data_IF_529734147352
#
_entry.id   IF_529734147352
#
_cell.length_a   1.000
_cell.length_b   1.000
_cell.length_c   1.000
_cell.angle_alpha   90.00
_cell.angle_beta   90.00
_cell.angle_gamma   90.00
#
_symmetry.space_group_name_H-M   'P 1'
#
loop_
_entity.id
_entity.type
_entity.pdbx_description
1 polymer ?
#
# COMPACT_ATOMS: atom_id res chain seq x y z
N UNK A 1 -15.15 -15.33 11.76
CA UNK A 1 -14.69 -16.67 11.34
C UNK A 1 -14.28 -17.15 12.79
N UNK A 2 -14.44 -18.14 13.35
CA UNK A 2 -13.96 -19.14 14.34
C UNK A 2 -12.48 -19.51 13.93
N UNK A 3 -11.50 -19.23 14.84
CA UNK A 3 -10.20 -19.36 14.99
C UNK A 3 -9.77 -20.77 15.31
N UNK A 4 -9.45 -21.25 13.74
CA UNK A 4 -9.03 -22.57 13.75
C UNK A 4 -7.78 -22.29 14.68
N UNK A 5 -7.49 -23.20 15.56
CA UNK A 5 -6.60 -23.11 16.61
C UNK A 5 -4.96 -24.18 16.07
N UNK A 6 -5.61 -24.33 14.97
CA UNK A 6 -4.36 -25.45 14.45
C UNK A 6 -3.40 -25.11 13.29
N UNK A 7 -3.38 -23.23 13.25
CA UNK A 7 -2.23 -22.36 12.30
C UNK A 7 -0.97 -22.58 12.73
N UNK A 8 0.13 -22.40 12.01
CA UNK A 8 1.22 -21.95 11.93
C UNK A 8 1.48 -20.90 13.03
N UNK A 9 0.78 -19.68 12.59
CA UNK A 9 0.98 -18.65 13.17
C UNK A 9 0.10 -18.63 14.87
N UNK A 10 -0.98 -19.29 15.09
CA UNK A 10 -1.52 -19.72 16.70
C UNK A 10 -0.59 -20.34 17.58
N UNK A 11 -0.38 -21.84 16.62
CA UNK A 11 1.08 -22.63 17.59
C UNK A 11 2.34 -21.68 17.92
N UNK A 12 3.19 -21.02 16.93
CA UNK A 12 4.26 -20.08 17.36
C UNK A 12 3.83 -18.68 18.60
N UNK A 13 2.64 -18.16 18.58
CA UNK A 13 2.19 -17.19 19.32
C UNK A 13 1.97 -17.70 20.82
N UNK A 14 1.62 -19.13 20.92
CA UNK A 14 1.38 -19.66 22.13
C UNK A 14 2.56 -20.29 22.50
N UNK A 15 3.53 -20.96 21.81
CA UNK A 15 4.96 -20.73 22.53
C UNK A 15 5.95 -19.64 22.70
N UNK A 16 5.62 -18.59 22.13
CA UNK A 16 6.17 -17.46 22.30
C UNK A 16 5.48 -16.70 23.68
N UNK A 17 4.35 -16.89 23.50
CA UNK A 17 3.42 -16.34 24.96
C UNK A 17 3.99 -16.82 26.30
N UNK A 18 4.61 -17.98 26.38
CA UNK A 18 3.71 -19.49 27.35
C UNK A 18 2.50 -19.43 27.98
N UNK A 19 1.26 -19.50 26.93
CA UNK A 19 0.40 -19.95 26.94
C UNK A 19 -0.49 -18.93 26.28
N UNK A 20 -1.96 -19.86 26.17
CA UNK A 20 -3.33 -19.40 24.99
C UNK A 20 -3.75 -18.11 25.54
N UNK A 21 -3.33 -17.72 27.09
CA UNK A 21 -4.68 -16.68 28.23
C UNK A 21 -4.49 -15.48 27.46
N UNK A 22 -3.47 -15.34 26.38
CA UNK A 22 -3.26 -13.51 26.75
C UNK A 22 -2.98 -13.23 25.39
N UNK A 23 -2.90 -14.29 24.18
CA UNK A 23 -2.87 -14.17 22.91
C UNK A 23 -4.36 -13.23 22.24
N UNK A 24 -4.02 -11.79 21.66
CA UNK A 24 -5.60 -11.06 21.22
C UNK A 24 -4.62 -12.13 19.61
N UNK A 25 -6.12 -11.81 18.90
CA UNK A 25 -6.26 -12.00 17.56
C UNK A 25 -7.12 -12.96 17.34
N UNK A 26 -7.04 -13.62 15.77
CA UNK A 26 -6.10 -13.30 14.76
C UNK A 26 -6.15 -12.10 14.37
N UNK A 27 -5.71 -10.67 14.42
CA UNK A 27 -6.16 -9.09 13.94
C UNK A 27 -6.73 -9.40 12.54
N UNK A 28 -7.84 -8.22 11.82
CA UNK A 28 -7.80 -7.92 11.00
C UNK A 28 -6.75 -7.69 9.62
N UNK A 29 -6.80 -8.39 9.30
CA UNK A 29 -5.12 -8.31 7.85
C UNK A 29 -5.58 -8.31 6.83
N UNK A 30 -5.07 -8.56 5.64
CA UNK A 30 -5.49 -9.27 4.12
C UNK A 30 -4.11 -10.07 3.82
N UNK A 31 -2.78 -9.41 4.27
CA UNK A 31 -1.73 -10.95 3.57
C UNK A 31 -1.45 -11.63 4.74
N UNK A 32 -1.73 -11.48 6.10
CA UNK A 32 -1.06 -11.71 7.21
C UNK A 32 -2.10 -12.73 8.04
N UNK A 33 -1.88 -13.57 8.92
CA UNK A 33 -2.62 -14.28 9.64
C UNK A 33 -1.53 -13.20 10.88
N UNK A 34 -2.33 -12.45 11.92
CA UNK A 34 -1.42 -11.63 13.02
C UNK A 34 -2.22 -11.60 14.58
N UNK A 35 -1.24 -12.40 15.53
CA UNK A 35 -1.74 -12.38 16.89
C UNK A 35 -0.55 -11.39 17.50
N UNK A 36 -1.46 -10.65 18.59
CA UNK A 36 -0.63 -10.61 19.54
C UNK A 36 -0.35 -11.05 21.00
N UNK A 37 0.79 -10.76 21.24
CA UNK A 37 1.67 -11.12 22.47
C UNK A 37 1.10 -10.66 23.73
N UNK A 38 1.28 -9.98 24.72
CA UNK A 38 1.08 -9.08 25.56
C UNK A 38 2.27 -8.45 26.24
N UNK A 39 3.29 -9.59 26.13
CA UNK A 39 4.93 -9.82 26.31
C UNK A 39 5.31 -11.08 25.84
N UNK A 40 7.31 -10.62 26.13
CA UNK A 40 7.87 -11.48 25.72
C UNK A 40 8.77 -12.53 26.75
N UNK A 41 8.36 -13.65 27.09
CA UNK A 41 9.85 -14.32 27.83
C UNK A 41 10.68 -14.87 26.69
N UNK A 42 11.61 -14.26 27.40
CA UNK A 42 13.07 -14.96 26.46
C UNK A 42 13.89 -15.01 27.87
N UNK A 43 13.93 -16.39 28.37
CA UNK A 43 15.30 -16.69 29.45
C UNK A 43 14.45 -15.89 30.46
N UNK A 44 15.39 -15.01 30.96
CA UNK A 44 15.17 -14.58 32.48
C UNK A 44 15.12 -12.98 32.11
N UNK A 45 14.68 -12.66 30.90
CA UNK A 45 14.35 -11.20 30.52
C UNK A 45 12.85 -11.27 29.82
N UNK A 46 11.81 -10.19 30.43
CA UNK A 46 10.61 -10.15 30.13
C UNK A 46 10.88 -8.53 29.68
N UNK A 47 10.65 -8.79 28.50
CA UNK A 47 10.56 -7.44 27.28
C UNK A 47 9.00 -6.77 27.57
N UNK A 48 9.07 -5.66 28.46
CA UNK A 48 7.21 -5.18 28.47
C UNK A 48 6.89 -4.62 27.26
N UNK A 49 5.32 -4.59 26.36
CA UNK A 49 5.17 -4.08 25.49
C UNK A 49 4.17 -5.28 24.72
N UNK A 50 3.43 -5.04 23.65
CA UNK A 50 2.79 -5.68 22.83
C UNK A 50 3.44 -6.00 21.61
N UNK A 51 3.45 -7.06 20.90
CA UNK A 51 4.50 -7.58 19.91
C UNK A 51 3.56 -8.55 19.37
N UNK A 52 3.50 -8.37 17.80
CA UNK A 52 2.52 -8.79 16.92
C UNK A 52 3.54 -10.37 16.15
N UNK A 53 3.18 -11.75 16.18
CA UNK A 53 3.26 -12.35 15.77
C UNK A 53 2.55 -12.81 14.33
N UNK A 54 3.31 -12.77 12.96
CA UNK A 54 2.38 -12.60 11.69
C UNK A 54 3.14 -14.10 10.75
N UNK A 55 1.82 -14.53 10.25
CA UNK A 55 2.58 -15.74 9.36
C UNK A 55 1.81 -14.99 7.77
N UNK A 56 2.19 -15.25 6.67
CA UNK A 56 1.34 -14.87 5.44
C UNK A 56 0.57 -15.89 5.49
N UNK A 57 -0.64 -15.67 4.70
CA UNK A 57 -1.89 -16.49 4.52
C UNK A 57 -1.53 -16.83 3.14
N UNK A 58 -1.70 -18.39 2.87
CA UNK A 58 -1.63 -18.87 1.72
C UNK A 58 -2.98 -18.32 0.60
N UNK A 59 -2.55 -19.01 -0.48
CA UNK A 59 -3.84 -18.69 -1.34
C UNK A 59 -3.83 -17.16 -2.02
N UNK A 60 -3.42 -16.04 -1.62
CA UNK A 60 -3.76 -14.61 -1.80
C UNK A 60 -3.13 -14.13 -3.19
N UNK A 61 -4.33 -13.30 -3.88
CA UNK A 61 -3.70 -12.71 -5.29
C UNK A 61 -2.99 -11.60 -4.69
N UNK A 62 -1.88 -11.50 -4.94
CA UNK A 62 -0.50 -10.68 -5.15
C UNK A 62 -0.57 -9.73 -6.47
N UNK A 63 -0.99 -8.44 -5.65
CA UNK A 63 -1.28 -7.23 -7.20
C UNK A 63 0.06 -6.29 -6.38
N UNK A 64 0.90 -6.29 -5.87
CA UNK A 64 2.09 -5.05 -4.97
C UNK A 64 3.24 -5.67 -5.31
N UNK A 65 3.73 -4.97 -5.57
CA UNK A 65 5.05 -5.16 -5.83
C UNK A 65 5.89 -4.82 -4.41
N UNK A 66 6.57 -6.05 -4.14
CA UNK A 66 7.69 -6.14 -2.77
C UNK A 66 8.82 -5.98 -2.88
N UNK A 67 9.70 -5.60 -3.14
CA UNK A 67 11.38 -5.00 -3.37
C UNK A 67 11.76 -5.84 -2.46
N UNK A 68 11.80 -6.15 -1.18
CA UNK A 68 12.43 -6.72 -0.13
C UNK A 68 12.01 -7.90 0.28
N UNK A 69 12.46 -8.82 0.83
CA UNK A 69 12.18 -10.21 1.28
C UNK A 69 11.46 -9.98 2.34
N UNK A 70 11.60 -9.84 3.58
CA UNK A 70 10.99 -9.15 4.52
C UNK A 70 10.75 -7.65 4.91
N UNK A 71 9.45 -7.72 5.46
CA UNK A 71 9.13 -6.48 6.25
C UNK A 71 9.96 -5.83 7.47
N UNK A 72 10.01 -7.42 7.98
CA UNK A 72 10.69 -7.21 9.77
C UNK A 72 12.44 -6.96 9.36
N UNK A 73 12.93 -7.45 8.52
CA UNK A 73 14.29 -6.79 8.15
C UNK A 73 14.78 -5.75 7.47
N UNK A 74 13.89 -5.35 6.76
CA UNK A 74 13.37 -4.00 6.39
C UNK A 74 13.29 -3.12 7.52
N UNK A 75 12.67 -3.11 8.85
CA UNK A 75 12.11 -2.13 9.80
C UNK A 75 13.97 -2.22 10.45
N UNK A 76 14.08 -3.65 11.07
CA UNK A 76 15.28 -3.78 11.70
C UNK A 76 16.45 -2.77 11.19
N UNK A 77 16.60 -2.90 9.82
CA UNK A 77 18.12 -1.92 9.09
C UNK A 77 17.26 -0.50 9.08
N UNK A 78 16.09 0.12 9.11
CA UNK A 78 15.38 1.23 9.44
C UNK A 78 15.46 2.09 10.67
N UNK A 79 15.94 1.18 12.22
CA UNK A 79 16.18 1.02 13.14
C UNK A 79 17.20 2.41 13.28
N UNK A 80 16.99 3.73 14.20
CA UNK A 80 17.76 4.33 14.39
C UNK A 80 17.79 5.67 13.25
N UNK A 81 17.51 4.88 11.79
CA UNK A 81 17.06 6.05 10.55
C UNK A 81 15.87 7.14 10.51
N UNK A 82 15.01 6.07 10.53
CA UNK A 82 13.57 6.37 10.62
C UNK A 82 12.58 6.17 11.83
N UNK A 83 12.05 7.09 12.43
CA UNK A 83 11.76 7.23 13.72
C UNK A 83 10.16 6.59 13.81
N UNK A 84 9.71 6.55 14.49
CA UNK A 84 8.20 5.72 14.86
C UNK A 84 7.82 5.17 13.74
N UNK A 85 8.85 4.17 13.72
CA UNK A 85 8.17 2.93 12.89
C UNK A 85 8.51 1.61 14.16
N UNK A 86 7.92 0.54 13.75
CA UNK A 86 7.56 -0.69 15.27
C UNK A 86 8.93 -1.19 14.85
N UNK A 87 9.34 -1.39 16.14
CA UNK A 87 10.62 -1.56 16.46
C UNK A 87 10.56 -4.07 16.01
N UNK A 88 11.68 -4.02 15.91
CA UNK A 88 11.72 -5.47 15.76
C UNK A 88 12.45 -6.07 16.71
N UNK A 89 12.13 -7.37 17.35
CA UNK A 89 12.87 -8.08 18.15
C UNK A 89 13.28 -9.74 17.38
N UNK A 90 14.36 -10.17 17.58
CA UNK A 90 14.32 -11.90 17.14
C UNK A 90 14.48 -12.73 18.79
N UNK A 91 13.31 -13.84 18.47
CA UNK A 91 13.41 -14.25 20.11
C UNK A 91 12.77 -16.15 19.06
N UNK A 92 13.97 -16.74 19.73
CA UNK A 92 13.95 -18.32 18.95
C UNK A 92 13.44 -18.35 17.78
N UNK A 93 14.91 -17.44 16.89
CA UNK A 93 14.74 -17.31 15.37
C UNK A 93 13.56 -16.82 14.56
N UNK A 94 12.34 -16.01 15.29
CA UNK A 94 11.49 -15.62 14.87
C UNK A 94 11.29 -14.20 15.45
N UNK A 95 11.47 -13.25 14.39
CA UNK A 95 11.05 -11.71 14.43
C UNK A 95 9.57 -10.83 14.64
N UNK A 96 9.74 -10.78 15.53
CA UNK A 96 8.61 -10.02 15.97
C UNK A 96 8.28 -8.56 15.96
N UNK A 97 7.13 -8.12 15.62
CA UNK A 97 7.33 -6.87 15.36
C UNK A 97 6.62 -6.26 16.51
N UNK A 98 7.03 -4.56 16.92
CA UNK A 98 6.26 -4.21 17.87
C UNK A 98 4.89 -4.04 17.81
N UNK A 99 3.61 -4.13 18.60
CA UNK A 99 2.36 -3.42 18.43
C UNK A 99 2.51 -2.03 18.90
N UNK A 100 2.13 -1.59 17.91
CA UNK A 100 1.56 0.12 18.23
C UNK A 100 0.30 0.37 19.35
N UNK A 101 0.66 1.20 19.91
CA UNK A 101 -0.93 0.87 20.91
C UNK A 101 -1.77 2.71 20.23
N UNK A 102 -2.49 2.45 19.68
CA UNK A 102 -3.12 3.53 19.45
C UNK A 102 -4.54 3.96 18.34
N UNK A 103 -4.74 4.47 17.73
CA UNK A 103 -6.07 4.52 16.61
C UNK A 103 -5.46 5.08 15.15
N UNK A 104 -5.67 3.65 14.45
CA UNK A 104 -5.42 4.60 12.93
C UNK A 104 -6.36 5.85 12.33
N UNK A 105 -5.60 6.54 11.47
CA UNK A 105 -6.28 8.15 11.07
C UNK A 105 -7.20 7.59 10.83
N UNK A 106 -7.83 5.87 9.87
CA UNK A 106 -8.91 6.35 9.63
C UNK A 106 -10.40 5.91 10.51
N UNK A 107 -9.52 5.18 11.68
CA UNK A 107 -10.90 5.31 12.41
C UNK A 107 -10.74 6.82 13.17
N UNK A 108 -9.96 7.50 13.37
CA UNK A 108 -10.20 8.72 14.48
C UNK A 108 -11.10 9.84 13.02
N UNK A 109 -10.76 9.41 11.68
CA UNK A 109 -11.33 10.18 10.74
C UNK A 109 -11.72 9.63 9.23
N UNK A 110 -12.99 9.63 9.30
CA UNK A 110 -13.55 9.39 7.70
C UNK A 110 -12.42 10.05 6.69
N UNK A 111 -12.12 9.76 5.64
CA UNK A 111 -12.06 9.35 4.07
C UNK A 111 -12.58 10.53 3.48
N UNK A 112 -11.94 11.83 3.21
CA UNK A 112 -12.24 13.12 2.67
C UNK A 112 -12.32 14.08 3.66
N UNK A 113 -12.43 13.47 5.05
CA UNK A 113 -12.60 14.84 5.90
C UNK A 113 -11.19 15.32 6.33
N UNK A 114 -10.59 16.15 6.86
CA UNK A 114 -9.41 16.87 7.18
C UNK A 114 -8.90 15.96 8.15
N UNK A 115 -7.04 15.78 7.99
CA UNK A 115 -6.73 14.83 9.16
C UNK A 115 -6.08 16.04 10.14
N UNK A 116 -6.16 15.22 11.60
CA UNK A 116 -5.69 16.71 12.65
C UNK A 116 -4.13 17.37 12.00
N UNK A 117 -4.64 18.78 12.35
CA UNK A 117 -3.29 19.69 11.42
C UNK A 117 -2.42 19.96 12.11
N UNK A 118 -1.91 19.05 13.88
CA UNK A 118 -0.30 18.59 14.27
C UNK A 118 0.04 17.37 13.89
N UNK A 119 -0.67 16.59 13.02
CA UNK A 119 -0.10 15.85 12.09
C UNK A 119 0.88 15.68 10.94
N UNK A 120 1.11 17.26 10.34
CA UNK A 120 1.33 17.40 9.25
C UNK A 120 2.83 17.40 9.07
N UNK A 121 2.93 18.17 10.67
CA UNK A 121 4.61 18.44 10.73
C UNK A 121 5.59 17.06 11.03
N UNK A 122 4.55 16.29 11.57
CA UNK A 122 4.98 14.82 11.87
C UNK A 122 5.18 13.92 11.19
N UNK A 123 4.14 14.38 9.56
CA UNK A 123 4.67 13.64 8.47
C UNK A 123 5.48 14.01 7.43
N UNK A 124 5.64 15.70 7.49
CA UNK A 124 7.05 16.25 7.08
C UNK A 124 8.47 15.30 7.97
N UNK A 125 8.32 15.24 8.98
CA UNK A 125 9.63 14.70 9.26
C UNK A 125 9.48 12.79 9.23
N UNK A 126 8.89 12.00 8.73
CA UNK A 126 8.66 11.15 8.26
C UNK A 126 9.00 10.74 6.10
N UNK A 127 8.42 12.12 5.85
CA UNK A 127 8.98 12.23 4.51
C UNK A 127 10.49 12.78 4.40
N UNK A 128 11.34 13.27 5.35
CA UNK A 128 12.65 13.79 5.69
C UNK A 128 13.72 12.59 5.99
N UNK A 129 13.31 11.90 6.96
CA UNK A 129 13.48 10.52 6.93
C UNK A 129 13.99 9.24 6.41
N UNK A 130 12.11 9.53 5.54
CA UNK A 130 13.09 8.62 4.25
C UNK A 130 13.28 9.13 2.91
N UNK A 131 13.57 10.25 2.98
CA UNK A 131 14.64 11.08 2.24
C UNK A 131 16.47 11.11 2.63
N UNK A 132 16.28 10.58 3.46
CA UNK A 132 18.07 10.45 3.98
C UNK A 132 18.39 8.80 4.08
N UNK A 133 17.14 8.13 3.62
CA UNK A 133 17.93 6.56 3.15
C UNK A 133 17.67 6.51 1.81
N UNK A 134 18.70 6.08 1.13
CA UNK A 134 19.74 6.41 0.07
C UNK A 134 19.53 4.36 -0.63
N UNK A 135 19.60 4.21 -1.59
CA UNK A 135 19.38 2.75 -2.08
C UNK A 135 20.58 2.22 -1.70
N UNK A 136 21.96 2.93 -2.09
CA UNK A 136 23.50 2.17 -1.43
C UNK A 136 23.46 2.61 -0.17
N UNK A 137 22.68 2.99 0.79
CA UNK A 137 22.96 2.86 2.09
C UNK A 137 22.14 2.12 3.13
N UNK A 138 21.80 0.98 2.76
CA UNK A 138 21.27 0.01 3.21
C UNK A 138 21.81 -1.59 2.48
N UNK A 139 22.37 -2.62 3.53
CA UNK A 139 22.75 -3.34 2.75
C UNK A 139 21.73 -4.28 3.35
N UNK A 140 20.69 -4.77 2.48
CA UNK A 140 19.45 -5.56 3.12
C UNK A 140 19.16 -6.31 1.76
N UNK A 141 18.47 -7.86 1.88
CA UNK A 141 18.18 -8.18 0.62
C UNK A 141 17.08 -7.94 -0.10
N UNK A 142 17.30 -7.91 -1.24
CA UNK A 142 16.10 -7.40 -2.66
C UNK A 142 15.25 -9.03 -2.91
N UNK A 143 14.27 -8.57 -2.86
CA UNK A 143 13.09 -9.40 -3.69
C UNK A 143 12.89 -9.65 -5.35
N UNK A 144 13.56 -7.93 -5.35
CA UNK A 144 13.27 -7.80 -6.80
C UNK A 144 14.43 -7.73 -7.14
N UNK A 145 14.55 -8.29 -8.80
CA UNK A 145 15.72 -8.48 -9.41
C UNK A 145 16.31 -6.95 -10.21
N UNK A 146 17.67 -7.13 -10.43
CA UNK A 146 18.07 -5.93 -11.01
C UNK A 146 17.10 -5.09 -11.95
N UNK A 147 17.01 -5.77 -12.70
CA UNK A 147 15.59 -5.52 -13.99
C UNK A 147 14.72 -4.80 -13.78
N UNK A 148 14.17 -5.06 -12.50
CA UNK A 148 13.08 -3.95 -11.75
C UNK A 148 13.51 -3.09 -11.36
N UNK A 149 14.66 -2.82 -10.89
CA UNK A 149 14.86 -1.37 -9.98
C UNK A 149 15.45 -0.67 -10.65
N UNK A 150 15.19 0.62 -11.54
CA UNK A 150 15.18 1.42 -12.16
C UNK A 150 16.73 2.08 -11.72
N UNK A 151 17.80 2.62 -12.64
CA UNK A 151 18.91 3.76 -12.74
C UNK A 151 18.58 4.80 -11.16
N UNK A 152 19.44 4.80 -11.05
CA UNK A 152 19.31 5.86 -9.86
C UNK A 152 18.97 7.22 -10.23
N UNK A 153 18.13 7.93 -9.91
CA UNK A 153 17.38 9.45 -10.28
C UNK A 153 16.32 9.08 -12.00
N UNK A 154 16.40 8.32 -12.39
CA UNK A 154 15.40 7.81 -13.23
C UNK A 154 14.22 7.63 -13.55
N UNK A 155 13.71 8.87 -12.90
CA UNK A 155 11.73 9.07 -12.55
C UNK A 155 11.11 8.67 -13.69
N UNK A 156 11.93 8.20 -14.79
CA UNK A 156 10.47 7.88 -16.11
C UNK A 156 11.07 6.71 -16.14
N UNK A 157 11.76 5.73 -16.20
CA UNK A 157 12.13 4.26 -16.19
C UNK A 157 11.89 3.93 -14.72
N UNK A 158 11.78 4.14 -13.73
CA UNK A 158 10.87 3.87 -12.31
C UNK A 158 9.44 3.70 -12.23
N UNK A 159 8.94 5.01 -13.20
CA UNK A 159 7.30 4.55 -13.26
C UNK A 159 7.57 3.23 -14.80
N UNK A 160 8.29 3.45 -15.52
CA UNK A 160 7.45 2.52 -16.32
C UNK A 160 7.77 0.84 -15.73
N UNK A 161 8.88 1.13 -15.11
CA UNK A 161 8.67 -0.37 -14.29
C UNK A 161 7.47 -0.71 -13.38
N UNK A 162 7.08 0.66 -13.19
CA UNK A 162 5.65 -0.26 -12.41
C UNK A 162 4.78 -0.40 -12.99
N UNK A 163 4.42 0.77 -14.48
CA UNK A 163 3.07 0.41 -15.50
C UNK A 163 3.81 -1.57 -16.20
N UNK A 164 4.64 -1.49 -16.37
CA UNK A 164 5.35 -2.81 -16.33
C UNK A 164 4.80 -4.08 -15.79
N UNK A 165 5.09 -4.15 -14.24
CA UNK A 165 4.44 -4.45 -13.37
C UNK A 165 2.78 -4.59 -13.30
N UNK A 166 1.91 -4.08 -13.16
CA UNK A 166 0.57 -3.85 -13.25
C UNK A 166 0.54 -4.28 -14.30
N UNK A 167 1.19 -4.20 -15.64
CA UNK A 167 0.45 -4.94 -16.99
C UNK A 167 0.89 -6.43 -17.14
N UNK A 168 1.82 -6.72 -16.63
CA UNK A 168 2.46 -8.03 -16.74
C UNK A 168 1.61 -9.20 -15.31
N UNK A 169 2.09 -8.63 -14.36
CA UNK A 169 1.52 -9.48 -12.85
C UNK A 169 0.22 -8.69 -12.43
N UNK A 170 -0.29 -7.96 -12.89
CA UNK A 170 -2.00 -7.94 -12.97
C UNK A 170 -2.72 -7.88 -13.30
N UNK A 171 -2.86 -7.12 -14.96
CA UNK A 171 -3.73 -7.15 -15.96
C UNK A 171 -3.84 -8.60 -16.78
N UNK A 172 -2.05 -8.98 -17.63
CA UNK A 172 -2.34 -10.47 -18.40
C UNK A 172 -2.24 -11.55 -17.02
N UNK A 173 -1.75 -11.47 -16.23
CA UNK A 173 -1.59 -12.91 -15.64
C UNK A 173 -3.23 -13.31 -15.28
N UNK A 174 -3.94 -12.26 -15.47
CA UNK A 174 -5.27 -12.07 -14.79
C UNK A 174 -6.36 -12.57 -15.72
N UNK A 175 -5.98 -12.27 -17.07
CA UNK A 175 -6.62 -12.12 -18.17
C UNK A 175 -7.76 -13.64 -18.77
N UNK A 176 -7.15 -14.82 -18.11
CA UNK A 176 -7.65 -15.97 -18.56
C UNK A 176 -9.56 -15.89 -17.17
N UNK A 177 -9.51 -15.27 -16.19
CA UNK A 177 -9.75 -15.31 -15.13
C UNK A 177 -10.95 -13.86 -14.94
N UNK A 178 -10.41 -12.63 -15.71
CA UNK A 178 -11.14 -11.50 -15.28
C UNK A 178 -11.36 -10.65 -16.71
N UNK A 179 -10.98 -11.29 -17.88
CA UNK A 179 -10.51 -10.72 -19.08
C UNK A 179 -11.72 -10.19 -19.65
N UNK A 180 -12.79 -11.23 -19.60
CA UNK A 180 -14.35 -10.55 -20.09
C UNK A 180 -15.08 -9.58 -19.08
N UNK A 181 -14.08 -9.60 -18.06
CA UNK A 181 -14.78 -8.16 -17.05
C UNK A 181 -14.59 -6.87 -17.32
N UNK A 182 -12.85 -7.04 -17.57
CA UNK A 182 -11.59 -5.95 -18.19
C UNK A 182 -12.64 -5.28 -19.52
N UNK A 183 -12.87 -6.43 -20.74
CA UNK A 183 -13.47 -5.87 -21.66
C UNK A 183 -14.40 -5.27 -21.65
N UNK A 184 -15.55 -5.77 -20.80
CA UNK A 184 -16.67 -4.72 -20.20
C UNK A 184 -16.89 -3.77 -19.36
N UNK A 185 -15.50 -3.43 -18.95
CA UNK A 185 -15.35 -1.97 -18.24
C UNK A 185 -14.28 -1.24 -19.40
N UNK A 186 -13.91 -1.75 -20.23
CA UNK A 186 -13.60 -0.78 -21.83
C UNK A 186 -11.66 -0.72 -21.23
N UNK A 187 -11.38 -2.06 -20.52
CA UNK A 187 -10.05 -2.04 -19.84
C UNK A 187 -9.44 -3.37 -21.30
N UNK A 188 -8.65 -2.92 -21.67
CA UNK A 188 -7.77 -3.66 -22.95
C UNK A 188 -6.47 -3.59 -22.80
N UNK A 189 -5.28 -4.20 -23.09
CA UNK A 189 -3.64 -3.95 -23.32
C UNK A 189 -3.20 -2.64 -23.81
N UNK A 190 -3.91 -1.98 -24.52
CA UNK A 190 -3.42 -0.98 -25.72
C UNK A 190 -3.88 0.34 -24.39
N UNK A 191 -4.68 0.27 -22.54
CA UNK A 191 -4.59 1.23 -22.04
C UNK A 191 -3.14 1.32 -21.51
N UNK A 192 -2.36 0.27 -21.19
CA UNK A 192 -0.96 0.57 -21.27
C UNK A 192 -0.51 1.42 -21.86
N UNK A 193 -0.38 0.96 -22.97
CA UNK A 193 0.29 2.16 -24.16
C UNK A 193 -0.32 3.61 -23.99
N UNK A 194 -1.54 3.67 -23.97
CA UNK A 194 -1.94 5.01 -23.92
C UNK A 194 -1.44 5.74 -22.10
N UNK A 195 -1.48 5.10 -21.27
CA UNK A 195 -0.69 5.49 -20.20
C UNK A 195 0.55 6.04 -20.07
N UNK A 196 1.40 5.21 -21.19
CA UNK A 196 2.97 4.83 -21.44
C UNK A 196 3.28 6.76 -21.39
N UNK A 197 2.06 6.91 -22.96
CA UNK A 197 1.99 8.11 -22.89
C UNK A 197 1.86 9.26 -22.68
N UNK A 198 0.76 9.04 -21.67
CA UNK A 198 0.37 10.20 -20.90
C UNK A 198 1.08 10.72 -19.66
N UNK A 199 2.33 9.78 -19.71
CA UNK A 199 2.90 9.95 -18.00
C UNK A 199 4.75 10.15 -18.97
N UNK A 200 4.69 10.31 -20.19
CA UNK A 200 5.99 10.73 -20.46
C UNK A 200 6.56 11.78 -20.47
N UNK A 201 7.89 12.22 -20.53
CA UNK A 201 8.63 13.52 -19.55
C UNK A 201 8.66 13.80 -18.04
N UNK A 202 8.69 12.24 -16.99
CA UNK A 202 9.04 13.12 -16.35
C UNK A 202 10.64 13.70 -15.91
N UNK A 203 10.40 14.70 -15.02
CA UNK A 203 11.69 15.09 -14.28
C UNK A 203 12.71 14.07 -13.65
N UNK A 204 13.46 13.75 -14.25
CA UNK A 204 14.84 13.31 -12.65
C UNK A 204 14.82 13.68 -11.40
N UNK A 205 14.50 13.21 -10.55
CA UNK A 205 14.68 13.22 -8.99
C UNK A 205 15.69 11.88 -8.56
N UNK A 206 16.62 12.60 -7.26
CA UNK A 206 17.08 11.56 -6.83
C UNK A 206 16.35 10.75 -5.67
N UNK A 207 17.04 9.07 -5.81
CA UNK A 207 15.67 8.13 -5.51
C UNK A 207 16.27 8.17 -4.08
N UNK A 208 15.52 7.59 -3.14
CA UNK A 208 15.17 7.44 -1.66
C UNK A 208 14.17 6.27 -1.55
N UNK A 209 14.21 5.93 -0.10
CA UNK A 209 13.26 5.44 0.49
C UNK A 209 12.02 5.71 0.13
N UNK A 210 11.01 5.03 -0.23
CA UNK A 210 9.50 5.38 -0.24
C UNK A 210 9.15 3.90 0.96
N UNK A 211 7.62 4.61 1.74
CA UNK A 211 6.70 3.71 1.93
C UNK A 211 5.57 3.01 0.99
N UNK A 212 5.35 3.63 0.07
CA UNK A 212 4.32 3.35 -1.39
C UNK A 212 2.68 3.16 -0.79
N UNK A 213 2.59 2.84 0.09
CA UNK A 213 1.48 3.13 0.80
C UNK A 213 0.92 3.82 2.12
N UNK A 214 1.09 4.74 2.02
CA UNK A 214 1.14 5.68 3.29
C UNK A 214 -0.32 6.23 3.25
N UNK A 215 -1.27 5.45 3.97
CA UNK A 215 -2.52 5.59 4.04
C UNK A 215 -3.19 5.98 5.59
N UNK A 216 -4.78 6.19 5.69
CA UNK A 216 -5.42 6.62 7.40
C UNK A 216 -5.00 5.36 7.98
N UNK A 217 -4.88 3.96 7.39
CA UNK A 217 -4.72 2.85 8.52
C UNK A 217 -3.63 2.38 8.49
N UNK A 218 -2.65 2.92 7.63
CA UNK A 218 -1.37 2.57 7.77
C UNK A 218 -0.92 3.76 8.69
N UNK A 219 -1.49 4.80 9.32
CA UNK A 219 -1.23 6.07 9.90
C UNK A 219 -1.50 5.87 11.54
N UNK A 220 -0.81 5.64 12.53
CA UNK A 220 -1.28 5.26 13.82
C UNK A 220 -1.03 6.53 14.60
N UNK A 221 -2.21 7.20 15.53
CA UNK A 221 -1.92 8.07 16.33
C UNK A 221 -1.85 6.89 17.89
N UNK A 222 -0.84 7.40 18.13
CA UNK A 222 -0.48 6.91 19.63
C UNK A 222 -1.18 7.34 20.74
N UNK A 223 -1.14 7.50 22.30
CA UNK A 223 -1.87 8.03 23.19
C UNK A 223 -1.44 9.64 23.58
N UNK A 224 0.18 9.82 23.43
CA UNK A 224 1.00 10.63 23.04
C UNK A 224 0.81 12.03 22.03
N UNK A 225 0.11 11.75 21.01
CA UNK A 225 -0.18 12.06 19.90
C UNK A 225 0.59 12.42 18.96
N UNK A 226 1.38 11.20 18.82
CA UNK A 226 2.72 10.72 18.21
C UNK A 226 2.12 10.21 16.89
N UNK A 227 2.44 10.01 15.72
CA UNK A 227 2.17 9.50 14.43
C UNK A 227 3.39 8.52 14.17
N UNK A 228 2.75 7.50 14.11
CA UNK A 228 3.62 5.92 13.61
C UNK A 228 3.26 5.31 12.30
N UNK A 229 4.06 5.47 11.90
CA UNK A 229 4.39 4.47 10.24
C UNK A 229 4.37 2.91 10.72
N UNK A 230 3.21 2.11 9.89
CA UNK A 230 2.74 0.79 9.73
C UNK A 230 3.36 0.23 8.68
N UNK A 231 3.32 -0.83 8.38
CA UNK A 231 3.15 -1.62 7.27
C UNK A 231 3.89 -1.80 5.98
N UNK A 232 5.44 -1.67 5.98
CA UNK A 232 6.31 -1.30 5.22
C UNK A 232 6.33 -2.12 4.28
N UNK A 233 5.47 -3.37 3.69
CA UNK A 233 5.14 -4.54 2.69
C UNK A 233 6.04 -3.89 1.51
N UNK A 234 5.25 -2.45 1.23
CA UNK A 234 5.36 -1.90 -0.05
C UNK A 234 6.57 -1.24 -0.18
N UNK A 235 7.24 -0.97 0.50
CA UNK A 235 8.17 0.05 0.46
C UNK A 235 9.36 -0.14 -0.34
N UNK A 236 9.63 0.77 -1.09
CA UNK A 236 11.09 0.23 -2.35
C UNK A 236 11.91 1.95 -2.33
N UNK A 237 12.63 1.93 -3.07
CA UNK A 237 13.57 2.58 -3.59
C UNK A 237 13.24 3.14 -5.20
N UNK A 238 12.56 4.85 -5.05
CA UNK A 238 12.82 5.06 -5.87
C UNK A 238 12.48 6.86 -6.13
N UNK A 239 11.13 7.45 -6.74
CA UNK A 239 11.23 9.27 -7.05
C UNK A 239 10.16 9.29 -5.96
N UNK A 240 10.96 9.73 -4.97
CA UNK A 240 10.50 10.43 -3.32
C UNK A 240 8.71 11.37 -3.91
N UNK A 241 8.55 12.27 -5.29
CA UNK A 241 7.53 12.31 -6.01
C UNK A 241 5.97 10.82 -5.83
N UNK A 242 6.80 9.94 -6.34
CA UNK A 242 5.51 8.81 -6.27
C UNK A 242 4.94 8.55 -5.00
N UNK A 243 5.84 8.71 -3.96
CA UNK A 243 5.48 8.72 -2.54
C UNK A 243 4.62 9.28 -2.49
N UNK A 244 4.98 10.82 -2.40
CA UNK A 244 3.57 12.01 -2.60
C UNK A 244 2.37 11.73 -3.18
N UNK A 245 2.29 11.58 -4.63
CA UNK A 245 1.56 11.24 -5.29
C UNK A 245 0.44 10.25 -4.81
N UNK A 246 1.08 8.66 -4.50
CA UNK A 246 0.40 7.87 -3.76
C UNK A 246 -0.39 8.38 -2.13
N UNK A 247 0.55 8.93 -1.61
CA UNK A 247 -0.02 9.46 -0.30
C UNK A 247 -1.11 10.35 -0.70
N UNK A 248 -1.25 11.12 -1.40
CA UNK A 248 -2.48 12.26 -1.34
C UNK A 248 -3.19 11.90 -2.09
N UNK A 249 -3.35 10.80 -3.13
CA UNK A 249 -4.44 9.86 -3.85
C UNK A 249 -5.14 8.91 -3.16
N UNK A 250 -4.58 8.23 -1.78
CA UNK A 250 -5.09 7.46 -0.96
C UNK A 250 -5.47 7.99 0.11
N UNK A 251 -4.85 9.07 0.88
CA UNK A 251 -5.62 10.14 1.82
C UNK A 251 -6.60 11.12 1.36
N UNK A 252 -7.21 11.32 -0.02
CA UNK A 252 -7.68 12.16 -0.31
C UNK A 252 -8.15 13.31 0.21
N UNK A 253 -7.08 13.84 1.06
CA UNK A 253 -7.58 15.37 1.83
C UNK A 253 -8.61 16.29 1.35
N UNK A 254 -8.91 17.47 1.39
CA UNK A 254 -9.25 18.53 0.95
C UNK A 254 -8.30 19.46 0.99
N UNK A 255 -8.51 19.94 -0.18
CA UNK A 255 -7.69 20.66 -1.32
C UNK A 255 -6.92 22.03 -0.06
N UNK A 256 -7.56 22.03 0.26
CA UNK A 256 -6.58 23.12 1.18
C UNK A 256 -5.05 22.54 2.16
N UNK A 257 -6.16 21.57 2.83
CA UNK A 257 -5.20 20.33 3.77
C UNK A 257 -4.10 19.98 2.57
N UNK A 258 -4.31 19.43 0.99
CA UNK A 258 -3.33 18.44 0.59
C UNK A 258 -2.37 19.58 0.45
N UNK A 259 -2.65 21.08 -0.16
CA UNK A 259 -1.74 21.94 -0.46
C UNK A 259 -0.44 22.23 0.42
N UNK A 260 -1.00 21.95 2.05
CA UNK A 260 0.25 21.82 3.09
C UNK A 260 0.93 20.61 3.08
N UNK A 261 0.02 19.97 2.75
CA UNK A 261 1.03 18.54 2.94
C UNK A 261 2.23 18.60 1.86
N UNK A 262 1.70 19.32 0.22
CA UNK A 262 2.49 19.22 -0.26
C UNK A 262 3.86 20.17 -0.06
N UNK A 263 3.42 21.45 0.72
CA UNK A 263 4.32 22.67 1.26
C UNK A 263 5.49 21.57 2.17
N UNK A 264 4.55 20.92 2.53
CA UNK A 264 5.61 20.14 4.12
C UNK A 264 6.54 19.11 3.61
N UNK A 265 6.08 18.55 2.43
CA UNK A 265 6.56 17.67 1.75
C UNK A 265 8.10 18.02 0.59
N UNK A 266 7.41 19.09 0.00
CA UNK A 266 8.53 19.63 -0.63
C UNK A 266 10.02 20.19 0.18
N UNK A 267 9.76 20.88 0.81
CA UNK A 267 10.45 21.65 2.11
C UNK A 267 11.29 20.05 2.55
N UNK A 268 10.80 19.50 3.45
CA UNK A 268 11.70 18.18 3.90
C UNK A 268 11.94 17.20 2.83
N UNK A 269 11.68 17.24 1.73
CA UNK A 269 12.61 16.23 1.10
C UNK A 269 13.91 17.21 0.01
N UNK A 270 13.95 18.60 -0.22
CA UNK A 270 14.88 19.53 -0.86
C UNK A 270 15.57 19.83 0.74
N UNK A 271 15.47 20.20 1.52
CA UNK A 271 16.16 19.77 2.86
C UNK A 271 17.29 19.18 2.82
N UNK A 272 17.05 17.70 2.53
CA UNK A 272 17.83 16.71 2.79
C UNK A 272 18.80 16.67 1.53
N UNK A 273 18.37 16.57 0.35
CA UNK A 273 18.71 16.69 -0.66
C UNK A 273 18.08 17.45 -2.30
N UNK A 274 19.20 18.17 -2.93
CA UNK A 274 18.38 19.58 -3.35
C UNK A 274 18.30 18.36 -4.85
N UNK A 275 16.84 19.07 -5.31
CA UNK A 275 16.51 18.55 -6.68
C UNK A 275 15.56 17.32 -6.24
N UNK A 276 15.31 16.67 -5.38
CA UNK A 276 14.07 16.03 -4.67
C UNK A 276 12.92 16.23 -4.75
N UNK A 277 12.68 17.45 -5.04
CA UNK A 277 10.79 18.14 -5.42
C UNK A 277 11.01 18.84 -6.99
N UNK A 278 12.30 18.64 -7.13
CA UNK A 278 12.08 19.37 -8.73
C UNK A 278 10.87 18.91 -9.78
N UNK A 279 10.58 20.17 -10.33
CA UNK A 279 9.28 19.79 -11.46
C UNK A 279 8.36 19.12 -10.75
N UNK A 280 8.06 19.27 -9.63
CA UNK A 280 6.83 18.53 -9.32
C UNK A 280 5.61 18.55 -9.95
N UNK A 281 5.33 20.36 -9.93
CA UNK A 281 4.11 21.08 -10.49
C UNK A 281 3.63 20.58 -11.49
N UNK A 282 4.55 20.05 -12.23
CA UNK A 282 4.09 19.18 -13.63
C UNK A 282 4.00 17.68 -13.61
N UNK A 283 4.79 17.31 -12.63
CA UNK A 283 4.89 15.85 -12.79
C UNK A 283 3.67 15.26 -11.57
N UNK A 284 3.03 15.44 -10.46
CA UNK A 284 2.63 15.32 -9.20
C UNK A 284 1.08 14.95 -10.16
N UNK A 285 0.59 15.74 -10.74
CA UNK A 285 -0.65 15.06 -11.53
C UNK A 285 -0.43 14.19 -12.65
N UNK A 286 0.47 13.57 -12.71
CA UNK A 286 0.82 12.52 -13.84
C UNK A 286 0.83 11.58 -12.55
N UNK A 287 2.10 11.48 -11.68
CA UNK A 287 2.07 10.25 -11.02
C UNK A 287 0.52 10.31 -10.03
N UNK A 288 0.04 11.52 -10.21
CA UNK A 288 -1.71 10.70 -9.33
C UNK A 288 -2.32 10.34 -10.54
N UNK A 289 -3.03 10.68 -11.85
CA UNK A 289 -3.29 9.66 -13.04
C UNK A 289 -2.43 8.63 -13.05
N UNK A 290 -1.53 7.92 -12.93
CA UNK A 290 -1.47 6.97 -12.99
C UNK A 290 -1.45 5.71 -11.85
N UNK A 291 -1.55 6.53 -10.69
CA UNK A 291 -1.75 5.91 -9.55
C UNK A 291 -3.70 5.42 -9.73
N UNK A 292 -4.01 6.65 -10.26
CA UNK A 292 -5.85 6.26 -10.71
C UNK A 292 -5.95 5.16 -11.30
N UNK A 293 -5.36 5.34 -12.58
CA UNK A 293 -5.31 4.11 -13.55
C UNK A 293 -4.36 2.53 -13.17
N UNK A 294 -3.35 2.52 -12.08
CA UNK A 294 -3.13 1.45 -11.92
C UNK A 294 -4.34 0.56 -10.76
N UNK A 295 -4.91 1.47 -10.07
CA UNK A 295 -6.00 0.73 -8.93
C UNK A 295 -7.16 0.41 -9.69
N UNK A 296 -7.50 0.45 -11.17
CA UNK A 296 -8.74 0.21 -11.68
C UNK A 296 -8.46 -1.44 -11.80
N UNK A 297 -7.19 -1.62 -12.45
CA UNK A 297 -7.56 -3.27 -12.32
C UNK A 297 -7.26 -4.06 -10.87
N UNK A 298 -6.70 -3.64 -9.97
CA UNK A 298 -6.89 -4.13 -8.83
C UNK A 298 -8.02 -3.89 -8.16
N UNK A 299 -8.66 -2.95 -8.17
CA UNK A 299 -10.23 -3.04 -7.65
C UNK A 299 -10.92 -3.57 -8.33
N UNK A 300 -11.06 -3.84 -9.50
CA UNK A 300 -11.85 -4.52 -10.35
C UNK A 300 -12.03 -5.86 -10.21
N UNK A 301 -10.75 -6.49 -9.93
CA UNK A 301 -10.35 -7.41 -9.64
C UNK A 301 -11.10 -7.81 -8.03
N UNK A 302 -10.18 -7.17 -6.82
CA UNK A 302 -10.74 -7.27 -5.55
C UNK A 302 -12.33 -7.02 -5.55
N UNK A 303 -13.31 -6.05 -6.20
CA UNK A 303 -14.60 -6.02 -6.06
C UNK A 303 -15.48 -7.44 -6.56
N UNK A 304 -14.72 -7.40 -7.79
CA UNK A 304 -15.49 -8.92 -7.98
C UNK A 304 -15.22 -9.71 -7.30
N UNK A 305 -14.25 -10.59 -6.83
CA UNK A 305 -13.67 -11.72 -6.04
C UNK A 305 -14.64 -11.01 -4.94
N UNK A 306 -14.61 -10.36 -4.00
CA UNK A 306 -15.41 -10.08 -2.56
C UNK A 306 -16.76 -10.03 -2.96
N UNK A 307 -17.50 -9.80 -3.82
CA UNK A 307 -18.87 -10.12 -4.52
C UNK A 307 -18.73 -11.52 -4.96
N UNK A 308 -17.85 -12.68 -5.29
CA UNK A 308 -18.13 -13.90 -5.65
C UNK A 308 -18.05 -14.37 -4.27
N UNK A 309 -17.68 -13.81 -2.88
CA UNK A 309 -17.27 -14.96 -1.88
C UNK A 309 -18.34 -14.28 -0.81
N UNK A 310 -19.11 -13.57 -1.52
CA UNK A 310 -20.09 -13.00 -0.27
C UNK A 310 -21.50 -13.90 -0.52
N UNK A 311 -22.15 -14.48 0.97
CA UNK A 311 -23.34 -15.48 0.73
C UNK A 311 -24.48 -14.60 0.59
N UNK A 312 -24.33 -13.61 0.73
CA UNK A 312 -26.02 -12.13 -0.32
C UNK A 312 -25.28 -11.79 -1.64
N UNK A 313 -25.95 -12.92 -2.10
CA UNK A 313 -25.35 -13.10 -3.82
C UNK A 313 -26.43 -12.06 -4.08
N UNK A 314 -27.04 -10.77 -3.63
CA UNK A 314 -28.45 -10.12 -4.34
C UNK A 314 -27.95 -9.13 -4.99
N UNK A 315 -29.28 -8.99 -5.82
CA UNK A 315 -28.86 -7.94 -7.13
C UNK A 315 -28.70 -6.20 -6.36
N UNK A 316 -28.52 -5.98 -5.34
CA UNK A 316 -28.37 -4.61 -4.55
C UNK A 316 -26.53 -5.28 -4.46
N UNK A 317 -26.11 -5.90 -3.85
CA UNK A 317 -24.60 -5.62 -3.83
C UNK A 317 -24.37 -5.67 -5.31
N UNK A 318 -24.54 -6.30 -5.95
CA UNK A 318 -24.06 -6.17 -7.33
C UNK A 318 -23.95 -5.07 -8.07
N UNK A 319 -25.16 -4.13 -7.91
CA UNK A 319 -25.53 -2.90 -8.25
C UNK A 319 -24.40 -1.76 -7.59
N UNK A 320 -24.35 -2.10 -6.39
CA UNK A 320 -23.29 -1.25 -5.37
C UNK A 320 -22.08 -1.21 -5.87
N UNK A 321 -21.68 -2.55 -6.02
CA UNK A 321 -20.36 -2.76 -7.09
C UNK A 321 -20.49 -2.36 -7.86
N UNK A 322 -21.04 -2.04 -9.01
CA UNK A 322 -21.20 -1.51 -10.34
C UNK A 322 -21.18 0.08 -10.32
N UNK A 323 -21.74 0.75 -9.61
CA UNK A 323 -21.95 1.92 -8.93
C UNK A 323 -20.28 2.28 -8.35
N UNK A 324 -19.60 1.25 -7.61
CA UNK A 324 -18.64 1.83 -7.09
C UNK A 324 -17.51 2.46 -8.10
N UNK A 325 -17.59 0.93 -9.09
CA UNK A 325 -16.22 0.56 -9.73
C UNK A 325 -16.83 1.98 -11.47
N UNK A 326 -17.73 1.72 -11.13
CA UNK A 326 -17.97 3.43 -12.32
C UNK A 326 -17.09 4.26 -12.09
N UNK A 327 -17.24 4.59 -11.01
CA UNK A 327 -16.33 5.73 -10.09
C UNK A 327 -15.03 5.88 -10.21
N UNK A 328 -14.74 4.11 -10.04
CA UNK A 328 -12.99 4.46 -9.79
C UNK A 328 -12.70 4.13 -11.23
N UNK A 329 -13.33 3.23 -12.39
CA UNK A 329 -12.93 3.82 -14.13
C UNK A 329 -13.21 5.14 -14.53
N UNK A 330 -13.91 6.01 -14.21
CA UNK A 330 -14.65 7.25 -14.20
C UNK A 330 -13.08 8.42 -13.79
N UNK A 331 -12.57 8.20 -12.71
CA UNK A 331 -11.34 8.86 -12.25
C UNK A 331 -10.13 8.22 -13.48
N UNK A 332 -9.78 7.41 -13.68
CA UNK A 332 -8.86 6.99 -14.50
C UNK A 332 -9.24 6.77 -16.11
N UNK A 333 -10.40 7.56 -16.70
CA UNK A 333 -10.79 7.51 -17.62
C UNK A 333 -9.54 8.52 -18.60
N UNK A 334 -9.13 9.35 -18.06
CA UNK A 334 -7.83 9.81 -19.20
C UNK A 334 -7.08 9.37 -19.17
N UNK A 335 -6.42 8.88 -17.95
CA UNK A 335 -5.14 8.40 -18.20
C UNK A 335 -5.03 6.90 -18.86
N UNK A 336 -6.19 6.20 -18.72
CA UNK A 336 -6.30 5.76 -19.87
C UNK A 336 -6.50 5.12 -21.00
N UNK A 337 -7.63 6.83 -21.62
CA UNK A 337 -7.49 7.20 -22.91
C UNK A 337 -8.92 5.98 -22.88
N UNK A 338 -9.61 5.85 -22.36
CA UNK A 338 -11.27 5.58 -22.43
C UNK A 338 -12.19 6.55 -22.77
N UNK A 339 -12.48 6.17 -23.79
CA UNK A 339 -13.38 6.99 -24.97
C UNK A 339 -14.90 7.69 -24.28
N UNK A 340 -15.17 6.26 -23.93
CA UNK A 340 -16.46 6.40 -22.46
C UNK A 340 -16.60 5.80 -21.45
N UNK A 341 -16.91 5.90 -20.23
CA UNK A 341 -17.01 5.70 -19.14
C UNK A 341 -18.10 4.90 -19.08
N UNK A 342 -18.49 3.30 -18.95
CA UNK A 342 -19.35 1.91 -19.09
C UNK A 342 -20.53 2.64 -17.87
N UNK A 343 -21.38 2.94 -18.32
CA UNK A 343 -23.12 2.65 -17.55
C UNK A 343 -22.36 1.84 -16.47
N UNK A 344 -23.31 2.27 -15.54
CA UNK A 344 -23.56 1.14 -14.40
C UNK A 344 -24.18 -0.38 -14.88
N UNK A 345 -25.38 0.22 -15.47
CA UNK A 345 -25.96 -0.87 -15.81
C UNK A 345 -24.60 -1.82 -17.24
N UNK A 346 -24.08 -1.75 -17.54
CA UNK A 346 -23.05 -2.07 -18.40
C UNK A 346 -21.87 -3.37 -17.75
N UNK A 347 -21.69 -1.92 -16.19
CA UNK A 347 -20.65 -2.74 -15.74
C UNK A 347 -21.57 -3.81 -14.78
N UNK A 348 -22.50 -3.45 -13.81
CA UNK A 348 -23.49 -4.97 -13.60
C UNK A 348 -23.58 -5.73 -14.30
N UNK A 349 -23.71 -5.80 -15.46
CA UNK A 349 -23.89 -7.06 -16.54
C UNK A 349 -22.32 -7.80 -16.77
N UNK A 350 -21.59 -6.86 -16.63
CA UNK A 350 -20.30 -7.34 -17.00
C UNK A 350 -19.91 -8.63 -15.68
N UNK A 351 -19.92 -7.95 -14.49
CA UNK A 351 -19.99 -8.78 -12.91
C UNK A 351 -21.14 -9.75 -12.85
N UNK A 352 -22.12 -10.07 -13.64
CA UNK A 352 -23.26 -10.81 -13.89
C UNK A 352 -22.49 -11.92 -14.55
N UNK A 353 -22.02 -11.36 -15.81
CA UNK A 353 -21.78 -12.82 -16.31
C UNK A 353 -20.72 -13.36 -15.73
N UNK A 354 -19.63 -12.45 -15.32
CA UNK A 354 -18.43 -12.95 -14.49
C UNK A 354 -18.34 -14.04 -12.96
N UNK A 355 -19.24 -13.90 -13.04
CA UNK A 355 -20.20 -14.46 -11.36
C UNK A 355 -20.79 -15.99 -12.35
N UNK A 356 -21.54 -16.21 -13.23
CA UNK A 356 -22.03 -16.83 -13.76
C UNK A 356 -21.04 -17.96 -14.73
N UNK A 357 -19.59 -17.57 -15.08
CA UNK A 357 -18.55 -18.28 -15.32
C UNK A 357 -18.83 -18.08 -17.12
N UNK A 358 -20.15 -17.03 -17.52
CA UNK A 358 -20.05 -16.90 -18.70
C UNK A 358 -19.19 -15.54 -19.49
#
# INVERSE_FOLDING_TARGET
MATDPTTTAWRRAVALSGGEQSIEGPLKGHHHETYVLPFLCTGDLTRTGRWKCREPRSGLFWFDRRCFESEEALLGALAGRVSRIPEIVEVEGARLQQFIEGSTLGSLEKRGKPAPSDLSGQLGTLFREMAEVRPDSLSIARKCTKEDQAPEGDSAEFLERLIRFTEKQVYEKNLERFGGLFGHLGLDGEAFTRLRKHVLGLVERPFCLLHADLHRENLIVDPSSRLWAIDWELAMFGDPLYDLATHLYLMRYPQAQASGVITSWRRSVEDVRKGSSQGWEKDLPLLIDFKRAQSVYTDVIRSATKLSDSPARDGSLLWLTAVKLRGIVSAAAVPLGLESVPSVARIAEGLARWLTGR
#
